data_IF_170779891396
#
_entry.id   IF_170779891396
#
_cell.length_a   1.000
_cell.length_b   1.000
_cell.length_c   1.000
_cell.angle_alpha   90.00
_cell.angle_beta   90.00
_cell.angle_gamma   90.00
#
_symmetry.space_group_name_H-M   'P 1'
#
loop_
_entity.id
_entity.type
_entity.pdbx_description
1 polymer ?
#
# COMPACT_ATOMS: atom_id res chain seq x y z
N UNK A 1 0.40 13.51 -17.39
CA UNK A 1 1.46 13.12 -16.56
C UNK A 1 1.89 14.09 -15.23
N UNK A 2 1.89 13.62 -14.15
CA UNK A 2 1.61 14.41 -13.04
C UNK A 2 3.06 13.97 -12.19
N UNK A 3 3.92 15.23 -11.02
CA UNK A 3 4.68 14.99 -10.52
C UNK A 3 4.23 15.32 -8.92
N UNK A 4 4.16 14.21 -8.37
CA UNK A 4 4.28 14.54 -6.67
C UNK A 4 5.60 14.74 -5.72
N UNK A 5 5.42 15.89 -4.78
CA UNK A 5 6.80 15.61 -3.96
C UNK A 5 6.21 16.22 -2.71
N UNK A 6 7.29 15.84 -1.52
CA UNK A 6 7.08 16.19 -0.76
C UNK A 6 8.15 17.14 -0.37
N UNK A 7 7.81 17.74 1.15
CA UNK A 7 8.69 18.40 2.00
C UNK A 7 9.70 17.33 2.58
N UNK A 8 8.86 16.37 3.10
CA UNK A 8 9.93 15.27 4.44
C UNK A 8 10.28 13.81 3.84
N UNK A 9 9.78 13.65 2.18
CA UNK A 9 10.40 12.47 2.14
C UNK A 9 9.64 11.47 0.86
N UNK A 10 10.10 10.39 0.56
CA UNK A 10 9.71 9.22 -0.50
C UNK A 10 8.38 8.81 -0.22
N UNK A 11 8.60 8.36 0.87
CA UNK A 11 7.04 7.91 1.29
C UNK A 11 5.67 8.14 1.28
N UNK A 12 5.71 10.18 1.55
CA UNK A 12 4.02 11.07 1.19
C UNK A 12 4.31 11.03 0.25
N UNK A 13 4.94 11.34 -1.04
CA UNK A 13 5.49 11.46 -2.58
C UNK A 13 4.59 9.98 -2.90
N UNK A 14 5.42 9.01 -2.81
CA UNK A 14 4.97 7.75 -3.16
C UNK A 14 3.51 6.75 -2.80
N UNK A 15 3.45 7.55 -1.45
CA UNK A 15 1.72 6.82 -1.33
C UNK A 15 0.65 7.96 -2.33
N UNK A 16 0.95 9.07 -2.13
CA UNK A 16 0.00 9.95 -2.95
C UNK A 16 -0.24 9.53 -4.59
N UNK A 17 1.28 9.05 -5.03
CA UNK A 17 0.92 8.93 -6.49
C UNK A 17 0.19 7.44 -6.59
N UNK A 18 1.04 6.56 -5.44
CA UNK A 18 0.02 4.89 -5.26
C UNK A 18 -1.81 5.83 -5.31
N UNK A 19 -2.33 6.34 -4.44
CA UNK A 19 -3.05 6.68 -4.31
C UNK A 19 -3.96 7.42 -6.15
N UNK A 20 -3.42 8.14 -6.70
CA UNK A 20 -3.75 9.02 -7.49
C UNK A 20 -3.92 7.86 -8.53
N UNK A 21 -2.73 7.26 -9.22
CA UNK A 21 -2.83 5.93 -9.82
C UNK A 21 -4.17 4.93 -9.88
N UNK A 22 -4.47 4.34 -8.58
CA UNK A 22 -5.57 4.13 -7.94
C UNK A 22 -7.23 5.01 -8.21
N UNK A 23 -7.21 5.74 -7.48
CA UNK A 23 -8.27 6.13 -7.22
C UNK A 23 -8.59 7.28 -8.82
N UNK A 24 -7.89 7.95 -9.33
CA UNK A 24 -7.99 8.92 -10.41
C UNK A 24 -7.54 7.94 -11.73
N UNK A 25 -6.74 7.19 -11.79
CA UNK A 25 -6.47 6.79 -13.07
C UNK A 25 -7.18 5.16 -13.35
N UNK A 26 -7.62 4.60 -12.17
CA UNK A 26 -8.46 3.33 -12.26
C UNK A 26 -7.81 2.17 -12.25
N UNK A 27 -6.34 2.42 -11.94
CA UNK A 27 -4.84 1.49 -12.17
C UNK A 27 -4.75 0.08 -10.85
N UNK A 28 -4.88 -0.56 -11.61
CA UNK A 28 -5.04 -2.06 -10.25
C UNK A 28 -3.69 -1.62 -9.21
N UNK A 29 -4.33 -2.02 -8.18
CA UNK A 29 -3.74 -1.27 -6.53
C UNK A 29 -1.99 -2.24 -6.89
N UNK A 30 -2.13 -3.53 -7.70
CA UNK A 30 -0.74 -3.91 -7.32
C UNK A 30 0.37 -3.26 -8.11
N UNK A 31 -0.41 -2.63 -9.05
CA UNK A 31 0.77 -2.11 -10.71
C UNK A 31 0.70 -0.28 -9.55
N UNK A 32 -0.08 0.02 -8.60
CA UNK A 32 0.15 1.34 -8.18
C UNK A 32 1.06 1.25 -6.82
N UNK A 33 1.09 -0.17 -6.13
CA UNK A 33 2.55 -0.18 -5.14
C UNK A 33 4.06 -0.06 -5.80
N UNK A 34 4.00 -0.29 -7.36
CA UNK A 34 5.39 0.22 -7.81
C UNK A 34 5.87 1.83 -7.48
N UNK A 35 4.98 2.79 -7.23
CA UNK A 35 5.28 4.01 -6.46
C UNK A 35 5.83 4.35 -5.28
N UNK A 36 5.66 2.91 -4.36
CA UNK A 36 6.10 2.68 -3.62
C UNK A 36 7.50 1.83 -3.28
N UNK A 37 8.64 2.06 -4.22
CA UNK A 37 9.84 1.55 -4.80
C UNK A 37 11.01 2.32 -4.09
N UNK A 38 12.16 1.11 -3.94
CA UNK A 38 13.63 1.70 -3.56
C UNK A 38 14.44 2.94 -4.47
N UNK A 39 14.03 2.70 -5.49
CA UNK A 39 14.16 3.81 -6.82
C UNK A 39 13.81 5.56 -6.54
N UNK A 40 12.36 5.50 -5.49
CA UNK A 40 12.24 6.57 -5.24
C UNK A 40 12.37 6.93 -3.57
N UNK A 41 13.43 6.27 -3.23
CA UNK A 41 13.95 6.50 -1.66
C UNK A 41 13.07 5.90 -0.66
N UNK A 42 12.15 5.26 -1.39
CA UNK A 42 11.11 4.28 0.22
C UNK A 42 11.86 2.73 0.07
N UNK A 43 11.76 2.66 1.34
CA UNK A 43 12.17 1.62 2.49
C UNK A 43 11.47 0.64 3.02
N UNK A 44 11.11 -0.65 2.22
CA UNK A 44 10.16 -1.54 2.92
C UNK A 44 10.56 -2.11 4.41
N UNK A 45 11.32 -2.36 4.22
CA UNK A 45 11.95 -3.05 5.96
C UNK A 45 12.25 -1.88 6.92
N UNK A 46 11.52 -0.57 6.66
CA UNK A 46 11.89 0.16 7.68
C UNK A 46 10.37 0.48 8.36
N UNK A 47 9.92 1.33 9.48
CA UNK A 47 8.90 1.62 9.77
C UNK A 47 7.87 1.99 8.50
N UNK A 48 8.24 2.61 7.64
CA UNK A 48 7.61 3.00 6.28
C UNK A 48 7.31 2.57 5.30
N UNK A 49 7.67 0.86 5.50
CA UNK A 49 7.02 -0.39 5.09
C UNK A 49 5.40 -0.54 5.38
N UNK A 50 4.98 -0.08 6.30
CA UNK A 50 3.66 0.09 6.84
C UNK A 50 2.44 0.51 5.66
N UNK A 51 2.71 1.34 5.00
CA UNK A 51 2.47 1.82 3.16
C UNK A 51 1.69 0.60 2.29
N UNK A 52 3.22 0.02 2.32
CA UNK A 52 2.86 -1.39 1.42
C UNK A 52 2.27 -2.16 2.51
N UNK A 53 2.28 -2.26 3.25
CA UNK A 53 1.62 -3.40 4.24
C UNK A 53 0.03 -2.66 3.91
N UNK A 54 -0.46 -1.96 4.00
CA UNK A 54 -1.91 -0.93 3.58
C UNK A 54 -2.08 -1.68 2.45
N UNK A 55 -1.81 -1.14 1.67
CA UNK A 55 -2.06 -1.80 -0.06
C UNK A 55 -2.35 -3.13 -0.36
N UNK A 56 -1.29 -3.49 0.58
CA UNK A 56 -1.74 -5.29 0.33
C UNK A 56 -2.07 -5.93 1.30
N UNK A 57 -2.67 -5.42 2.04
CA UNK A 57 -3.97 -5.97 3.26
C UNK A 57 -5.04 -5.32 2.83
N UNK A 58 -5.21 -4.58 1.40
CA UNK A 58 -6.23 -4.37 1.01
C UNK A 58 -6.44 -5.11 -0.23
N UNK A 59 -5.50 -5.66 -1.30
CA UNK A 59 -5.71 -6.95 -2.18
C UNK A 59 -6.25 -7.76 -1.68
N UNK A 60 -5.25 -8.44 -0.07
CA UNK A 60 -5.68 -9.71 0.48
C UNK A 60 -7.18 -9.78 0.69
N UNK A 61 -7.43 -8.65 1.12
CA UNK A 61 -9.30 -8.89 1.49
C UNK A 61 -10.02 -8.95 0.63
N UNK A 62 -9.26 -7.46 -0.64
CA UNK A 62 -10.58 -7.70 -2.22
C UNK A 62 -10.26 -9.09 -2.59
N UNK A 63 -9.36 -10.03 -2.68
CA UNK A 63 -9.10 -11.42 -3.46
C UNK A 63 -10.27 -12.50 -2.83
N UNK A 64 -10.94 -12.15 -1.80
CA UNK A 64 -12.01 -13.02 -0.87
C UNK A 64 -13.44 -12.09 -0.36
N UNK A 65 -13.18 -10.65 -0.74
CA UNK A 65 -14.59 -10.16 -0.59
C UNK A 65 -14.61 -9.10 -1.16
N UNK A 66 -14.71 -8.71 -2.97
CA UNK A 66 -14.71 -8.01 -3.63
C UNK A 66 -15.45 -6.49 -3.12
N UNK A 67 -14.59 -5.41 -2.93
CA UNK A 67 -15.48 -4.13 -2.37
C UNK A 67 -14.43 -3.37 -2.99
N UNK A 68 -14.88 -1.99 -3.30
CA UNK A 68 -14.05 -0.91 -3.92
C UNK A 68 -13.21 -0.13 -3.17
N UNK A 69 -12.15 0.44 -3.20
CA UNK A 69 -10.94 0.63 -2.46
C UNK A 69 -11.67 2.33 -1.25
N UNK A 70 -12.39 2.79 -1.74
CA UNK A 70 -12.68 3.67 -1.25
C UNK A 70 -14.07 3.17 0.09
N UNK A 71 -14.95 1.87 -0.25
CA UNK A 71 -15.71 1.63 0.45
C UNK A 71 -14.96 1.05 2.16
N UNK A 72 -13.64 0.34 1.14
CA UNK A 72 -13.10 -0.51 2.35
C UNK A 72 -12.31 0.08 3.34
N UNK A 73 -11.44 1.47 2.90
CA UNK A 73 -11.14 2.61 3.54
C UNK A 73 -12.21 3.06 4.76
N UNK A 74 -13.64 3.12 4.18
CA UNK A 74 -14.34 3.45 4.88
C UNK A 74 -14.97 2.52 6.01
N UNK A 75 -15.61 1.36 5.77
CA UNK A 75 -15.82 0.34 6.17
C UNK A 75 -14.92 -1.04 6.76
N UNK A 76 -14.18 -0.99 6.20
CA UNK A 76 -13.26 -2.60 7.00
C UNK A 76 -11.69 -1.77 7.50
N UNK A 77 -11.17 -0.73 6.91
CA UNK A 77 -9.68 -0.76 7.09
C UNK A 77 -9.84 -0.16 8.68
N UNK A 78 -8.99 -0.55 9.92
CA UNK A 78 -8.55 0.04 10.53
C UNK A 78 -7.13 0.42 11.35
N UNK A 79 -7.20 1.78 11.41
CA UNK A 79 -5.84 1.77 11.32
C UNK A 79 -4.66 1.29 12.39
N UNK A 80 -5.25 1.15 13.53
CA UNK A 80 -4.81 0.16 14.64
C UNK A 80 -4.24 -0.40 14.95
N UNK A 81 -5.58 -1.41 13.88
CA UNK A 81 -5.71 -2.91 14.38
C UNK A 81 -4.06 -3.34 12.68
N UNK A 82 -4.63 -2.38 12.30
CA UNK A 82 -3.43 -2.71 10.59
C UNK A 82 -1.81 -2.11 11.26
N UNK A 83 -1.80 -1.35 11.99
CA UNK A 83 -0.43 -0.95 12.61
C UNK A 83 -0.10 -2.04 13.82
N UNK A 84 -0.61 -2.96 14.25
CA UNK A 84 -0.35 -3.93 15.81
C UNK A 84 -0.08 -4.84 14.78
N UNK A 85 -0.96 -5.27 13.76
CA UNK A 85 -0.04 -6.35 12.66
C UNK A 85 0.76 -6.47 12.19
N UNK A 86 1.02 -5.05 11.09
CA UNK A 86 2.55 -4.73 11.14
C UNK A 86 4.05 -5.07 11.89
N UNK A 87 3.25 -4.52 13.12
CA UNK A 87 4.43 -4.71 13.98
C UNK A 87 4.67 -6.30 14.52
N UNK A 88 3.35 -6.84 14.74
CA UNK A 88 3.66 -8.63 15.32
C UNK A 88 4.28 -9.14 13.93
N UNK A 89 3.59 -9.06 12.57
CA UNK A 89 4.19 -9.79 11.30
C UNK A 89 5.42 -9.34 10.73
N UNK A 90 5.49 -8.19 10.91
CA UNK A 90 6.55 -7.72 10.61
C UNK A 90 6.25 -7.18 8.65
N UNK A 91 7.76 -7.04 8.01
CA UNK A 91 7.15 -6.71 6.94
C UNK A 91 7.07 -8.37 6.01
N UNK A 92 7.80 -9.15 6.61
CA UNK A 92 7.39 -10.87 6.43
C UNK A 92 6.46 -11.11 6.36
N UNK A 93 4.84 -10.57 6.61
CA UNK A 93 4.25 -11.23 6.33
C UNK A 93 3.32 -12.27 5.71
N UNK A 94 2.78 -13.84 5.26
CA UNK A 94 2.60 -14.02 4.42
C UNK A 94 1.53 -13.49 3.53
N UNK A 95 1.22 -12.21 3.82
CA UNK A 95 0.30 -11.60 3.04
C UNK A 95 0.96 -10.58 1.74
N UNK A 96 1.61 -9.97 2.56
CA UNK A 96 2.87 -8.87 1.59
C UNK A 96 3.64 -10.13 0.85
N UNK A 97 4.13 -11.32 0.96
CA UNK A 97 5.23 -12.01 0.27
C UNK A 97 4.09 -12.70 -0.67
N UNK A 98 2.90 -12.99 -0.27
CA UNK A 98 2.22 -13.71 -1.48
C UNK A 98 1.59 -12.76 -2.31
N UNK A 99 1.50 -11.69 -2.02
CA UNK A 99 0.72 -10.36 -2.83
C UNK A 99 1.94 -9.41 -3.60
N UNK A 100 3.11 -9.77 -3.26
CA UNK A 100 4.26 -9.41 -3.81
C UNK A 100 5.17 -10.02 -4.74
N UNK A 101 5.04 -11.49 -4.20
CA UNK A 101 5.58 -12.15 -5.40
C UNK A 101 4.37 -13.24 -6.44
N UNK A 102 3.06 -12.40 -6.38
CA UNK A 102 1.95 -12.71 -7.29
C UNK A 102 2.53 -12.10 -8.81
N UNK A 103 3.63 -13.02 -9.13
CA UNK A 103 4.14 -13.19 -11.01
C UNK A 103 5.12 -14.06 -10.92
#
# INVERSE_FOLDING_TARGET
PALMHCKSGADRAGIAAALYRLLHLGHPVADTMNELHWRYGHSRKARTGVLDFFLASYVAYNEKTPIDFMAWVDTVYDDEALKQQFRSDGWSSLIVDKVLHRE
#
